data_IF_505488849772
#
_entry.id   IF_505488849772
#
_cell.length_a   1.000
_cell.length_b   1.000
_cell.length_c   1.000
_cell.angle_alpha   90.00
_cell.angle_beta   90.00
_cell.angle_gamma   90.00
#
_symmetry.space_group_name_H-M   'P 1'
#
loop_
_entity.id
_entity.type
_entity.pdbx_description
1 polymer ?
#
# COMPACT_ATOMS: atom_id res chain seq x y z
N UNK A 1 -11.81 2.21 2.05
CA UNK A 1 -10.60 1.83 2.89
C UNK A 1 -9.81 1.46 1.92
N UNK A 2 -8.69 0.62 2.18
CA UNK A 2 -7.25 0.78 1.80
C UNK A 2 -7.58 0.11 0.13
N UNK A 3 -8.45 -1.42 0.51
CA UNK A 3 -8.86 -2.19 -0.52
C UNK A 3 -9.89 -1.68 -1.74
N UNK A 4 -10.25 -0.56 -1.24
CA UNK A 4 -11.02 0.84 -2.29
C UNK A 4 -10.10 0.93 -3.79
N UNK A 5 -8.76 0.68 -3.55
CA UNK A 5 -8.07 1.48 -4.25
C UNK A 5 -7.11 0.15 -5.10
N UNK A 6 -6.73 -0.60 -3.89
CA UNK A 6 -5.15 -1.71 -3.66
C UNK A 6 -6.04 -2.98 -4.19
N UNK A 7 -7.27 -3.59 -4.23
CA UNK A 7 -8.38 -4.81 -4.18
C UNK A 7 -7.93 -5.33 -2.77
N UNK A 8 -8.58 -6.67 -2.87
CA UNK A 8 -8.65 -7.73 -1.45
C UNK A 8 -7.16 -8.07 -1.48
N UNK A 9 -6.59 -8.29 -2.99
CA UNK A 9 -5.32 -8.77 -3.23
C UNK A 9 -4.32 -8.10 -3.40
N UNK A 10 -3.30 -7.83 -2.83
CA UNK A 10 -2.35 -6.99 -2.92
C UNK A 10 -1.27 -7.20 -4.05
N UNK A 11 -1.31 -8.25 -4.49
CA UNK A 11 -0.34 -8.85 -5.98
C UNK A 11 -1.19 -8.46 -6.97
N UNK A 12 -2.17 -8.59 -6.78
CA UNK A 12 -3.24 -7.93 -8.30
C UNK A 12 -3.01 -6.32 -8.71
N UNK A 13 -3.32 -6.03 -9.98
CA UNK A 13 -3.29 -4.62 -10.12
C UNK A 13 -4.15 -4.07 -9.44
N UNK A 14 -4.08 -3.11 -8.69
CA UNK A 14 -5.40 -1.66 -7.88
C UNK A 14 -5.59 -0.82 -9.22
N UNK A 15 -6.50 -0.16 -8.77
CA UNK A 15 -7.03 1.23 -9.91
C UNK A 15 -7.72 1.97 -8.46
N UNK A 16 -7.28 3.50 -8.94
CA UNK A 16 -7.32 4.72 -8.02
C UNK A 16 -9.09 4.74 -7.94
N UNK A 17 -9.99 4.68 -6.85
CA UNK A 17 -11.45 4.92 -6.83
C UNK A 17 -11.96 6.02 -8.01
N UNK A 18 -11.51 7.39 -7.63
CA UNK A 18 -11.94 8.80 -7.94
C UNK A 18 -11.47 8.85 -9.11
N UNK A 19 -10.15 8.59 -9.23
CA UNK A 19 -9.42 9.12 -10.70
C UNK A 19 -9.68 7.69 -11.99
N UNK A 20 -9.64 6.91 -11.76
CA UNK A 20 -9.19 5.35 -12.71
C UNK A 20 -7.36 5.59 -13.19
N UNK A 21 -6.95 5.75 -12.34
CA UNK A 21 -5.45 5.70 -12.79
C UNK A 21 -4.81 4.23 -12.09
N UNK A 22 -4.64 3.35 -12.86
CA UNK A 22 -3.80 1.93 -12.43
C UNK A 22 -2.82 2.29 -11.84
N UNK A 23 -3.43 1.42 -10.32
CA UNK A 23 -2.25 1.31 -9.55
C UNK A 23 -0.94 0.12 -9.67
N UNK A 24 -0.33 -0.14 -9.81
CA UNK A 24 0.84 -1.58 -9.56
C UNK A 24 0.22 -2.18 -8.39
N UNK A 25 0.62 -3.32 -8.15
CA UNK A 25 0.59 -3.83 -6.94
C UNK A 25 1.50 -3.67 -6.11
N UNK A 26 0.43 -3.77 -4.82
CA UNK A 26 1.53 -3.05 -3.56
C UNK A 26 2.41 -4.33 -3.02
N UNK A 27 2.56 -6.22 -2.97
CA UNK A 27 3.13 -6.60 -2.61
C UNK A 27 4.44 -7.08 -3.43
N UNK A 28 5.61 -6.91 -2.67
CA UNK A 28 6.75 -6.66 -3.47
C UNK A 28 7.12 -8.32 -4.50
N UNK A 29 6.88 -9.18 -3.80
CA UNK A 29 6.37 -10.57 -4.53
C UNK A 29 5.57 -10.61 -6.32
N UNK A 30 5.00 -9.70 -6.56
CA UNK A 30 4.59 -8.99 -7.72
C UNK A 30 4.94 -7.53 -8.41
N UNK A 31 5.53 -7.03 -7.59
CA UNK A 31 5.73 -5.66 -7.58
C UNK A 31 7.18 -5.59 -6.83
N UNK A 32 8.15 -5.74 -7.10
CA UNK A 32 9.70 -5.40 -6.57
C UNK A 32 10.55 -4.42 -6.07
N UNK A 33 9.69 -3.24 -7.20
CA UNK A 33 10.06 -2.02 -6.62
C UNK A 33 9.35 -1.34 -5.72
N UNK A 34 8.47 -2.18 -4.79
CA UNK A 34 8.10 -1.63 -3.82
C UNK A 34 8.78 -1.51 -2.21
N UNK A 35 8.51 -0.59 -1.66
CA UNK A 35 9.29 -0.29 -0.08
C UNK A 35 10.90 -0.06 -0.38
N UNK A 36 11.60 0.17 -1.54
CA UNK A 36 12.79 0.11 -2.07
C UNK A 36 13.36 1.94 -1.76
N UNK A 37 12.64 2.59 -1.37
CA UNK A 37 13.01 4.53 -1.05
C UNK A 37 12.06 4.52 -0.04
N UNK A 38 12.63 4.66 1.24
CA UNK A 38 12.45 4.98 2.53
C UNK A 38 11.62 6.81 2.42
N UNK A 39 12.23 7.55 1.81
CA UNK A 39 11.18 9.00 1.70
C UNK A 39 10.25 8.12 0.67
N UNK A 40 9.96 7.97 -0.33
CA UNK A 40 8.81 7.58 -1.14
C UNK A 40 7.61 7.06 0.15
N UNK A 41 8.15 5.73 0.78
CA UNK A 41 7.25 5.30 1.71
C UNK A 41 6.55 5.70 2.88
N UNK A 42 7.42 6.86 3.16
CA UNK A 42 7.23 7.83 4.29
C UNK A 42 6.19 8.65 3.32
N UNK A 43 6.28 9.27 2.34
CA UNK A 43 5.10 9.93 1.84
C UNK A 43 4.06 9.74 1.57
N UNK A 44 3.88 8.51 1.20
CA UNK A 44 2.94 7.71 0.78
C UNK A 44 1.93 7.31 1.78
N UNK A 45 2.95 6.71 2.77
CA UNK A 45 1.85 6.49 4.33
C UNK A 45 1.28 7.62 4.65
N UNK A 46 2.01 8.96 4.48
CA UNK A 46 1.26 10.04 5.53
C UNK A 46 -0.27 10.32 4.86
N UNK A 47 0.37 10.25 3.13
CA UNK A 47 -0.82 10.75 2.10
C UNK A 47 -2.05 9.88 2.46
N UNK A 48 -1.94 9.08 2.27
CA UNK A 48 -2.94 7.57 2.36
C UNK A 48 -3.64 7.19 3.41
N UNK A 49 -2.78 7.79 4.40
CA UNK A 49 -3.28 7.59 6.29
C UNK A 49 -4.73 8.62 6.31
N UNK A 50 -4.04 9.81 5.88
CA UNK A 50 -4.95 10.79 5.85
C UNK A 50 -6.43 10.90 4.99
N UNK A 51 -5.82 10.47 3.69
CA UNK A 51 -7.31 10.51 2.74
C UNK A 51 -8.11 9.19 3.09
N UNK A 52 -7.61 7.95 4.27
CA UNK A 52 -8.34 6.87 4.06
C UNK A 52 -9.36 7.30 5.92
N UNK A 53 -8.15 7.51 6.39
CA UNK A 53 -8.35 7.25 8.32
C UNK A 53 -8.44 8.71 8.69
N UNK A 54 -8.20 9.86 8.07
CA UNK A 54 -8.72 10.99 8.19
C UNK A 54 -7.31 11.44 9.67
N UNK A 55 -6.02 10.59 9.16
CA UNK A 55 -5.42 10.80 10.61
C UNK A 55 -3.83 9.97 10.09
N UNK A 56 -2.99 10.80 10.46
CA UNK A 56 -1.60 9.97 10.49
C UNK A 56 -1.73 8.03 10.89
N UNK A 57 -1.25 7.08 10.05
CA UNK A 57 -0.84 6.28 10.82
C UNK A 57 0.25 6.00 11.87
N UNK A 58 -0.42 5.14 13.10
CA UNK A 58 1.39 4.98 14.12
C UNK A 58 2.34 4.31 13.74
N UNK A 59 3.64 4.04 14.15
CA UNK A 59 4.32 3.21 13.45
C UNK A 59 4.13 2.10 14.02
N UNK A 60 3.06 1.30 14.52
CA UNK A 60 2.58 -0.17 14.64
C UNK A 60 2.43 -0.10 13.38
N UNK A 61 0.44 0.53 13.07
CA UNK A 61 0.04 0.55 12.17
C UNK A 61 0.60 0.37 10.78
N UNK A 62 1.65 1.12 10.54
CA UNK A 62 2.53 1.24 9.47
C UNK A 62 3.56 -0.38 9.21
N UNK A 63 4.23 -0.65 10.31
CA UNK A 63 4.73 -2.08 10.41
C UNK A 63 4.02 -3.08 10.22
N UNK A 64 2.83 -3.24 10.65
CA UNK A 64 1.89 -4.04 10.21
C UNK A 64 1.37 -4.48 9.00
N UNK A 65 0.84 -3.55 8.27
CA UNK A 65 0.81 -3.29 6.85
C UNK A 65 2.55 -3.17 6.17
N UNK A 66 3.31 -3.06 6.12
CA UNK A 66 4.49 -3.51 5.66
C UNK A 66 4.55 -4.81 5.68
N UNK A 67 4.59 -5.34 7.30
CA UNK A 67 4.85 -7.09 7.04
C UNK A 67 3.49 -8.07 6.31
N UNK A 68 2.46 -7.34 6.48
CA UNK A 68 1.44 -7.46 5.99
C UNK A 68 1.86 -8.29 4.14
N UNK A 69 1.76 -6.82 3.84
CA UNK A 69 2.38 -6.69 2.11
C UNK A 69 3.67 -7.36 1.65
N UNK A 70 4.46 -7.45 3.03
CA UNK A 70 5.97 -8.16 2.20
C UNK A 70 5.23 -10.12 2.36
N UNK A 71 4.45 -9.83 3.29
CA UNK A 71 4.21 -11.96 3.30
C UNK A 71 3.16 -12.19 2.09
N UNK A 72 2.91 -11.33 1.79
CA UNK A 72 1.74 -12.00 0.24
C UNK A 72 2.91 -12.29 -0.72
N UNK A 73 2.09 -13.88 -0.93
CA UNK A 73 2.99 -14.45 -1.90
C UNK A 73 4.16 -15.20 -1.96
N UNK A 74 4.65 -14.48 -0.50
CA UNK A 74 6.09 -16.02 -0.18
C UNK A 74 5.35 -17.27 0.21
N UNK A 75 5.24 -17.80 -0.47
CA UNK A 75 5.92 -19.21 -0.73
C UNK A 75 7.20 -19.94 -1.03
#
# INVERSE_FOLDING_TARGET
SCASCHTDNPAAQGKHAKTEKIIKPMAPAANPGRFTDAAKVAKWFKRNCNDVLERECSAQEKGDVMTYLMGVGSK
#
